data_IF_601614864226
#
_entry.id   IF_601614864226
#
_cell.length_a   1.000
_cell.length_b   1.000
_cell.length_c   1.000
_cell.angle_alpha   90.00
_cell.angle_beta   90.00
_cell.angle_gamma   90.00
#
_symmetry.space_group_name_H-M   'P 1'
#
loop_
_entity.id
_entity.type
_entity.pdbx_description
1 polymer ?
#
# COMPACT_ATOMS: atom_id res chain seq x y z
N UNK A 1 -11.35 -4.18 1.70
CA UNK A 1 -10.05 -5.12 1.12
C UNK A 1 -8.93 -5.27 2.64
N UNK A 2 -8.54 -6.06 2.34
CA UNK A 2 -7.44 -6.14 3.65
C UNK A 2 -5.76 -6.27 2.88
N UNK A 3 -4.86 -5.80 3.84
CA UNK A 3 -3.71 -5.83 3.79
C UNK A 3 -2.94 -6.36 3.05
N UNK A 4 -3.40 -8.23 3.06
CA UNK A 4 -2.81 -8.84 1.95
C UNK A 4 -3.30 -8.34 0.81
N UNK A 5 -4.55 -8.72 0.13
CA UNK A 5 -5.10 -8.06 -1.20
C UNK A 5 -4.31 -6.93 -1.33
N UNK A 6 -4.43 -5.88 -0.85
CA UNK A 6 -3.50 -4.81 -1.03
C UNK A 6 -1.70 -5.09 -2.03
N UNK A 7 -1.60 -5.91 -1.06
CA UNK A 7 0.41 -6.25 -1.73
C UNK A 7 0.25 -7.15 -2.51
N UNK A 8 -0.61 -8.04 -2.51
CA UNK A 8 -0.69 -9.22 -3.43
C UNK A 8 -1.02 -8.19 -5.11
N UNK A 9 -1.66 -7.45 -4.95
CA UNK A 9 -1.87 -6.32 -6.21
C UNK A 9 -1.16 -5.82 -6.34
N UNK A 10 -0.59 -4.72 -5.44
CA UNK A 10 0.95 -3.76 -6.00
C UNK A 10 2.07 -4.85 -6.58
N UNK A 11 2.33 -6.35 -5.88
CA UNK A 11 3.28 -6.62 -6.53
C UNK A 11 2.51 -7.52 -8.00
N UNK A 12 1.58 -7.66 -8.26
CA UNK A 12 1.35 -8.05 -9.75
C UNK A 12 1.24 -7.07 -10.57
N UNK A 13 0.89 -5.88 -10.15
CA UNK A 13 1.06 -4.53 -10.86
C UNK A 13 2.60 -4.15 -11.26
N UNK A 14 3.42 -4.58 -10.17
CA UNK A 14 4.46 -3.87 -10.71
C UNK A 14 5.64 -4.94 -11.61
N UNK A 15 5.15 -6.11 -11.00
CA UNK A 15 5.73 -7.27 -11.91
C UNK A 15 5.07 -6.85 -13.02
N UNK A 16 3.81 -7.18 -13.63
CA UNK A 16 2.90 -6.64 -15.21
C UNK A 16 4.12 -5.70 -15.97
N UNK A 17 4.20 -4.61 -15.00
CA UNK A 17 5.09 -3.27 -15.83
C UNK A 17 6.10 -3.85 -15.77
N UNK A 18 6.67 -4.20 -15.22
CA UNK A 18 8.56 -4.98 -15.47
C UNK A 18 8.17 -5.77 -16.55
N UNK A 19 7.24 -6.75 -16.76
CA UNK A 19 7.07 -7.72 -17.74
C UNK A 19 6.85 -6.75 -19.05
N UNK A 20 5.85 -5.91 -19.29
CA UNK A 20 5.81 -5.32 -20.46
C UNK A 20 6.47 -4.29 -20.89
N UNK A 21 7.38 -3.73 -20.25
CA UNK A 21 8.74 -3.06 -20.17
C UNK A 21 10.56 -4.08 -20.87
N UNK A 22 10.08 -5.23 -20.23
CA UNK A 22 11.13 -6.30 -20.31
C UNK A 22 12.25 -6.05 -19.34
N UNK A 23 12.02 -5.13 -18.28
CA UNK A 23 12.74 -5.02 -17.30
C UNK A 23 13.41 -5.81 -16.45
N UNK A 24 14.39 -5.84 -15.91
CA UNK A 24 14.77 -7.20 -14.50
C UNK A 24 14.06 -6.90 -13.52
N UNK A 25 13.23 -7.02 -12.80
CA UNK A 25 12.51 -7.04 -11.68
C UNK A 25 13.36 -7.60 -10.51
N UNK A 26 13.90 -8.51 -10.65
CA UNK A 26 14.59 -9.41 -9.41
C UNK A 26 15.95 -8.14 -8.98
N UNK A 27 16.62 -7.66 -9.96
CA UNK A 27 17.41 -6.35 -10.02
C UNK A 27 17.19 -5.01 -9.16
N UNK A 28 15.87 -4.88 -9.57
CA UNK A 28 15.52 -3.62 -8.91
C UNK A 28 14.37 -3.60 -7.75
N UNK A 29 15.54 -4.43 -6.46
CA UNK A 29 14.70 -4.15 -4.81
C UNK A 29 13.69 -2.82 -4.99
N UNK A 30 14.47 -1.66 -4.96
CA UNK A 30 13.60 -0.61 -4.75
C UNK A 30 12.26 -0.35 -4.89
N UNK A 31 11.91 -0.98 -6.83
CA UNK A 31 10.35 -1.14 -6.99
C UNK A 31 9.67 -2.12 -6.41
N UNK A 32 10.39 -2.91 -5.57
CA UNK A 32 9.51 -4.05 -5.00
C UNK A 32 8.85 -3.83 -3.68
N UNK A 33 10.02 -2.37 -2.76
CA UNK A 33 9.87 -1.95 -1.91
C UNK A 33 8.94 -1.19 -1.87
N UNK A 34 8.98 0.00 -2.98
CA UNK A 34 7.96 1.06 -3.15
C UNK A 34 6.85 0.42 -3.65
N UNK A 35 6.55 -0.62 -4.32
CA UNK A 35 5.32 -1.79 -4.27
C UNK A 35 4.67 -2.18 -2.89
N UNK A 36 5.22 -2.67 -2.34
CA UNK A 36 4.75 -2.74 -0.81
C UNK A 36 4.62 -1.64 -0.46
N UNK A 37 5.18 -0.74 0.39
CA UNK A 37 4.77 0.40 1.06
C UNK A 37 4.27 0.92 0.18
N UNK A 38 3.78 1.32 -1.35
CA UNK A 38 2.67 2.46 -1.95
C UNK A 38 1.13 1.58 -1.99
N UNK A 39 1.05 0.07 -1.89
CA UNK A 39 -0.01 -1.14 -1.76
C UNK A 39 -0.79 -0.52 -0.19
N UNK A 40 -0.14 -0.43 0.66
CA UNK A 40 -0.05 -0.64 2.27
C UNK A 40 -0.76 0.94 2.59
N UNK A 41 -0.08 1.56 1.87
CA UNK A 41 -0.64 3.06 2.32
C UNK A 41 -2.03 3.30 2.28
N UNK A 42 -2.88 2.73 1.44
CA UNK A 42 -4.68 3.50 1.79
C UNK A 42 -5.03 2.38 2.87
N UNK A 43 -4.31 1.69 3.60
CA UNK A 43 -4.81 0.81 5.07
C UNK A 43 -4.26 2.11 6.33
N UNK A 44 -3.61 2.63 5.79
CA UNK A 44 -2.96 3.95 7.07
C UNK A 44 -4.16 5.12 7.25
N UNK A 45 -4.89 4.84 6.44
CA UNK A 45 -6.01 6.05 6.47
C UNK A 45 -7.07 5.83 6.80
N UNK A 46 -7.23 4.84 7.70
CA UNK A 46 -9.19 4.07 8.59
C UNK A 46 -7.70 3.73 9.97
N UNK A 47 -8.07 4.22 11.18
CA UNK A 47 -7.86 3.35 12.05
C UNK A 47 -8.66 2.15 12.80
N UNK A 48 -9.30 1.89 12.27
CA UNK A 48 -10.27 0.66 12.16
C UNK A 48 -9.07 -0.63 11.32
N UNK A 49 -8.51 -0.50 10.09
CA UNK A 49 -7.35 -0.86 9.77
C UNK A 49 -6.78 -1.37 10.56
N UNK A 50 -5.81 -2.92 10.38
CA UNK A 50 -4.25 -3.19 10.87
C UNK A 50 -3.41 -2.54 10.93
N UNK A 51 -3.27 -1.63 10.09
CA UNK A 51 -2.50 -0.68 9.63
C UNK A 51 -2.60 0.98 10.75
N UNK A 52 -3.55 1.41 10.35
CA UNK A 52 -3.79 2.14 11.09
C UNK A 52 -4.17 2.53 12.43
N UNK A 53 -4.26 0.78 12.83
CA UNK A 53 -4.03 0.66 14.30
C UNK A 53 -2.72 0.79 14.94
N UNK A 54 -1.65 0.31 13.70
CA UNK A 54 -0.24 0.52 14.44
C UNK A 54 -0.03 2.35 14.28
N UNK A 55 -0.11 2.76 13.58
CA UNK A 55 0.03 4.14 13.25
C UNK A 55 -1.40 5.05 13.52
N UNK A 56 -1.70 5.10 14.69
CA UNK A 56 -2.83 6.16 15.46
C UNK A 56 -2.56 7.52 15.32
N UNK A 57 -0.83 7.80 15.67
CA UNK A 57 -0.88 9.23 15.30
C UNK A 57 -0.65 9.42 13.47
N UNK A 58 -1.15 9.09 12.64
CA UNK A 58 -1.35 9.37 11.22
C UNK A 58 -2.66 8.81 10.93
N UNK A 59 -3.40 7.61 11.06
CA UNK A 59 -4.75 7.39 10.76
C UNK A 59 -5.50 7.99 11.50
N UNK A 60 -5.85 8.31 12.99
CA UNK A 60 -6.77 8.93 13.69
C UNK A 60 -7.28 10.55 12.67
N UNK A 61 -5.88 11.58 12.53
CA UNK A 61 -6.12 12.75 11.69
C UNK A 61 -6.43 12.56 10.77
N UNK A 62 -6.19 11.78 9.83
CA UNK A 62 -6.14 11.59 8.15
C UNK A 62 -7.77 11.19 8.18
N UNK A 63 -8.50 10.19 9.27
CA UNK A 63 -9.78 10.02 9.23
C UNK A 63 -10.44 11.10 9.89
N UNK A 64 -10.20 11.81 10.76
CA UNK A 64 -10.90 13.48 11.22
C UNK A 64 -10.41 14.58 10.19
N UNK A 65 -10.04 14.23 9.20
CA UNK A 65 -9.92 15.39 8.10
C UNK A 65 -10.68 14.82 6.57
N UNK A 66 -10.09 13.79 6.40
CA UNK A 66 -10.64 13.09 5.20
C UNK A 66 -11.69 12.20 5.19
N UNK A 67 -12.10 11.74 6.01
CA UNK A 67 -12.94 9.89 6.92
C UNK A 67 -14.16 10.96 5.99
N UNK A 68 -14.42 10.17 4.87
CA UNK A 68 -16.01 10.08 4.44
C UNK A 68 -17.09 9.90 5.25
N UNK A 69 -16.94 8.97 6.29
CA UNK A 69 -18.15 8.27 7.24
C UNK A 69 -18.06 9.08 9.07
N UNK A 70 -18.66 10.14 9.09
CA UNK A 70 -18.92 10.50 10.53
C UNK A 70 -20.50 10.19 10.70
#
# INVERSE_FOLDING_TARGET
MTAPTHITFGLLTVAGSFSLFSLPLHRNLPAILCAIIGSVLPDVDSPKSYIGRVLPYASIPIERQWGHRT
#
